data_IF_165116938467
#
_entry.id   IF_165116938467
#
_cell.length_a   1.000
_cell.length_b   1.000
_cell.length_c   1.000
_cell.angle_alpha   90.00
_cell.angle_beta   90.00
_cell.angle_gamma   90.00
#
_symmetry.space_group_name_H-M   'P 1'
#
loop_
_entity.id
_entity.type
_entity.pdbx_description
1 polymer ?
#
# COMPACT_ATOMS: atom_id res chain seq x y z
N UNK A 1 30.48 -3.49 21.45
CA UNK A 1 30.84 -2.65 20.44
C UNK A 1 29.62 -1.93 19.78
N UNK A 2 29.12 -1.35 20.86
CA UNK A 2 27.42 -0.91 20.06
C UNK A 2 27.33 0.37 19.76
N UNK A 3 28.44 1.30 20.49
CA UNK A 3 28.20 2.84 20.67
C UNK A 3 29.00 3.33 19.10
N UNK A 4 29.09 2.94 17.77
CA UNK A 4 29.67 2.91 16.89
C UNK A 4 28.47 2.93 15.45
N UNK A 5 27.19 2.03 15.86
CA UNK A 5 26.11 2.22 14.55
C UNK A 5 25.73 3.64 14.53
N UNK A 6 25.59 4.00 13.16
CA UNK A 6 25.18 4.85 12.95
C UNK A 6 23.87 4.58 11.64
N UNK A 7 22.84 5.30 11.74
CA UNK A 7 21.76 5.27 11.19
C UNK A 7 22.18 5.42 9.75
N UNK A 8 21.55 5.30 8.17
CA UNK A 8 21.54 5.21 7.48
C UNK A 8 20.81 7.06 7.26
N UNK A 9 21.28 7.76 6.53
CA UNK A 9 20.98 8.73 6.40
C UNK A 9 19.71 8.82 5.68
N UNK A 10 18.78 9.50 5.92
CA UNK A 10 17.51 9.72 5.24
C UNK A 10 17.29 10.59 3.90
N UNK A 11 17.90 11.75 4.03
CA UNK A 11 18.06 12.59 3.13
C UNK A 11 18.85 12.53 2.20
N UNK A 12 18.82 11.51 0.50
CA UNK A 12 19.06 11.29 -0.31
C UNK A 12 19.96 12.21 -1.26
N UNK A 13 19.70 13.28 -1.28
CA UNK A 13 20.01 14.40 -1.55
C UNK A 13 19.71 15.71 -1.28
N UNK A 14 20.99 17.04 -0.69
CA UNK A 14 20.20 17.88 0.25
C UNK A 14 20.77 18.74 -1.24
N UNK A 15 19.71 19.78 -1.43
CA UNK A 15 20.10 21.19 -2.08
C UNK A 15 19.85 22.32 -1.54
N UNK A 16 20.68 22.75 -0.81
CA UNK A 16 20.38 23.64 0.17
C UNK A 16 18.96 23.82 1.05
N UNK A 17 17.96 24.22 0.99
CA UNK A 17 16.81 24.24 1.93
C UNK A 17 15.91 22.81 1.59
N UNK A 18 16.22 22.42 0.26
CA UNK A 18 15.71 21.50 -0.06
C UNK A 18 15.68 19.96 -0.05
N UNK A 19 15.66 19.40 0.81
CA UNK A 19 15.90 17.94 1.14
C UNK A 19 15.29 16.88 0.29
N UNK A 20 15.54 16.46 -0.31
CA UNK A 20 15.32 14.92 -1.36
C UNK A 20 15.18 14.11 -0.39
N UNK A 21 14.17 12.93 0.43
CA UNK A 21 14.03 12.06 1.26
C UNK A 21 14.10 10.83 0.30
N UNK A 22 15.00 9.65 0.96
CA UNK A 22 14.65 8.47 0.14
C UNK A 22 13.47 7.60 0.13
N UNK A 23 13.11 7.81 0.86
CA UNK A 23 11.12 7.68 1.01
C UNK A 23 10.76 8.29 -0.01
N UNK A 24 10.79 9.21 -0.10
CA UNK A 24 9.76 10.18 -1.37
C UNK A 24 9.77 9.34 -2.70
N UNK A 25 11.73 9.08 -2.80
CA UNK A 25 12.33 8.69 -4.42
C UNK A 25 11.83 6.93 -4.30
N UNK A 26 11.72 6.51 -2.88
CA UNK A 26 11.21 4.81 -3.14
C UNK A 26 10.33 5.00 -3.34
N UNK A 27 9.10 5.45 -2.97
CA UNK A 27 7.74 5.63 -3.22
C UNK A 27 8.14 6.02 -5.07
N UNK A 28 8.62 6.90 -5.58
CA UNK A 28 8.40 7.31 -6.59
C UNK A 28 8.83 6.04 -7.79
N UNK A 29 9.73 5.47 -7.16
CA UNK A 29 10.26 4.44 -7.82
C UNK A 29 9.36 3.20 -8.17
N UNK A 30 8.79 2.97 -7.09
CA UNK A 30 7.48 1.95 -7.09
C UNK A 30 6.61 2.27 -7.82
N UNK A 31 5.48 3.67 -7.69
CA UNK A 31 4.56 4.06 -8.72
C UNK A 31 4.86 4.08 -10.30
N UNK A 32 6.23 4.20 -10.13
CA UNK A 32 6.57 3.58 -11.78
C UNK A 32 6.54 3.21 -12.38
N UNK A 33 7.41 1.75 -11.42
CA UNK A 33 7.14 0.81 -11.96
C UNK A 33 6.17 0.26 -11.81
N UNK A 34 4.98 0.24 -10.90
CA UNK A 34 3.54 -0.07 -10.97
C UNK A 34 3.15 0.34 -12.01
N UNK A 35 2.75 1.39 -12.28
CA UNK A 35 2.60 1.96 -13.93
C UNK A 35 3.08 1.57 -15.34
N UNK A 36 4.43 1.11 -15.51
CA UNK A 36 4.54 0.63 -16.28
C UNK A 36 4.26 -0.65 -16.22
N UNK A 37 4.21 -1.48 -14.95
CA UNK A 37 3.35 -3.17 -15.01
C UNK A 37 2.24 -3.14 -15.74
N UNK A 38 1.00 -2.05 -14.99
CA UNK A 38 -0.59 -1.75 -15.39
C UNK A 38 -0.30 -1.61 -16.68
N UNK A 39 0.51 -0.45 -17.48
CA UNK A 39 -0.18 -0.41 -18.83
C UNK A 39 0.43 -1.34 -19.66
N UNK A 40 1.43 -2.11 -19.65
CA UNK A 40 2.17 -3.08 -20.20
C UNK A 40 0.97 -4.02 -20.62
N UNK A 41 0.03 -4.82 -19.19
CA UNK A 41 -0.43 -5.73 -19.06
C UNK A 41 -1.54 -5.18 -19.17
N UNK A 42 -2.95 -3.65 -19.47
CA UNK A 42 -3.42 -3.55 -19.80
C UNK A 42 -3.55 -3.82 -21.37
N UNK A 43 -2.75 -3.62 -21.85
CA UNK A 43 -2.61 -3.50 -24.10
C UNK A 43 -2.88 -4.89 -23.83
N UNK A 44 -2.13 -5.69 -23.03
CA UNK A 44 -2.71 -6.88 -23.42
C UNK A 44 -3.75 -7.67 -23.33
N UNK A 45 -4.41 -7.11 -22.05
CA UNK A 45 -5.86 -7.20 -21.79
C UNK A 45 -6.92 -6.53 -22.80
N UNK A 46 -6.32 -5.49 -23.95
CA UNK A 46 -7.32 -4.63 -24.91
C UNK A 46 -7.66 -3.67 -24.13
N UNK A 47 -6.89 -2.65 -23.50
CA UNK A 47 -7.17 -1.88 -22.83
C UNK A 47 -6.55 -0.51 -23.34
N UNK A 48 -7.05 0.49 -23.65
CA UNK A 48 -6.46 1.50 -24.01
C UNK A 48 -4.99 1.78 -23.46
N UNK A 49 -3.99 2.38 -24.09
CA UNK A 49 -1.92 2.15 -23.82
C UNK A 49 -2.43 2.89 -22.81
N UNK A 50 -3.03 4.72 -22.75
CA UNK A 50 -2.72 5.44 -21.77
C UNK A 50 -3.78 5.14 -20.63
N UNK A 51 -4.55 4.71 -20.80
CA UNK A 51 -5.54 4.20 -19.88
C UNK A 51 -5.33 4.45 -17.84
N UNK A 52 -3.96 3.90 -17.67
CA UNK A 52 -3.92 4.10 -16.16
C UNK A 52 -2.84 4.96 -15.85
N UNK A 53 -2.14 6.08 -17.12
CA UNK A 53 -1.78 6.82 -16.75
C UNK A 53 -3.24 8.13 -16.51
N UNK A 54 -4.56 8.32 -17.57
CA UNK A 54 -4.87 8.78 -17.16
C UNK A 54 -5.73 9.00 -15.83
N UNK A 55 -5.73 7.53 -15.47
CA UNK A 55 -6.34 7.22 -14.73
C UNK A 55 -5.76 7.57 -13.11
N UNK A 56 -4.30 7.66 -13.35
CA UNK A 56 -3.29 8.00 -12.10
C UNK A 56 -3.50 9.65 -12.10
N UNK A 57 -3.58 10.24 -12.84
CA UNK A 57 -3.48 12.01 -12.89
C UNK A 57 -5.25 12.13 -12.49
N UNK A 58 -5.64 11.56 -12.37
CA UNK A 58 -6.93 12.01 -11.79
C UNK A 58 -7.33 11.42 -10.06
N UNK A 59 -6.83 9.89 -9.86
CA UNK A 59 -6.81 9.32 -8.62
C UNK A 59 -5.78 9.65 -7.81
N UNK A 60 -4.89 10.07 -8.16
CA UNK A 60 -3.53 11.10 -6.98
C UNK A 60 -3.76 12.08 -6.45
N UNK A 61 -4.38 12.78 -7.58
CA UNK A 61 -5.13 14.69 -6.64
C UNK A 61 -5.97 13.74 -6.03
N UNK A 62 -7.24 13.68 -6.24
CA UNK A 62 -8.45 13.38 -5.70
C UNK A 62 -7.90 12.68 -4.42
N UNK A 63 -7.13 10.88 -4.33
CA UNK A 63 -6.78 10.73 -3.12
C UNK A 63 -6.29 11.39 -2.03
N UNK A 64 -4.96 12.27 -2.36
CA UNK A 64 -4.72 13.18 -1.82
C UNK A 64 -5.87 14.15 -0.84
N UNK A 65 -6.54 14.91 -2.02
CA UNK A 65 -7.47 15.90 -1.49
C UNK A 65 -8.71 15.12 -0.42
N UNK A 66 -8.82 14.06 -0.78
CA UNK A 66 -9.87 12.79 0.29
C UNK A 66 -8.91 12.48 1.13
N UNK A 67 -7.57 12.35 1.19
CA UNK A 67 -6.78 11.68 2.46
C UNK A 67 -6.90 13.27 3.37
N UNK A 68 -6.68 13.88 3.01
CA UNK A 68 -7.10 15.01 4.07
C UNK A 68 -8.08 15.68 4.33
N UNK A 69 -9.61 15.40 3.48
CA UNK A 69 -10.96 15.69 4.34
C UNK A 69 -11.42 14.78 4.89
N UNK A 70 -10.91 13.55 5.26
CA UNK A 70 -10.93 12.74 6.07
C UNK A 70 -10.42 13.39 7.08
N UNK A 71 -8.82 13.28 7.30
CA UNK A 71 -8.13 13.52 8.15
C UNK A 71 -8.83 14.81 9.50
N UNK A 72 -9.00 15.99 8.22
CA UNK A 72 -9.67 17.46 9.08
C UNK A 72 -11.22 16.96 9.71
N UNK A 73 -11.84 15.91 9.22
CA UNK A 73 -13.58 15.49 9.74
C UNK A 73 -13.00 14.50 11.29
N UNK A 74 -11.83 14.04 11.25
CA UNK A 74 -11.50 13.56 12.57
C UNK A 74 -10.55 14.03 13.62
N UNK A 75 -10.33 15.54 13.08
CA UNK A 75 -9.98 16.23 14.20
C UNK A 75 -10.50 17.85 14.13
N UNK A 76 -11.66 17.92 13.85
CA UNK A 76 -12.68 18.79 13.98
C UNK A 76 -12.64 19.76 14.69
N UNK A 77 -12.18 19.77 15.44
CA UNK A 77 -12.38 20.56 17.07
C UNK A 77 -11.05 21.85 16.93
N UNK A 78 -10.14 20.74 16.10
CA UNK A 78 -8.79 22.00 15.73
C UNK A 78 -8.83 22.51 14.89
N UNK A 79 -9.68 22.04 13.64
CA UNK A 79 -9.95 22.90 12.11
C UNK A 79 -10.69 23.53 12.24
N UNK A 80 -12.02 23.11 12.82
CA UNK A 80 -13.05 24.42 13.19
C UNK A 80 -12.63 25.78 13.93
N UNK A 81 -11.44 25.77 14.69
CA UNK A 81 -11.07 26.61 15.30
C UNK A 81 -9.46 27.27 14.25
N UNK A 82 -9.32 26.59 13.23
CA UNK A 82 -8.12 26.68 12.43
C UNK A 82 -8.27 26.72 10.94
N UNK A 83 -9.11 26.98 10.53
CA UNK A 83 -10.01 26.91 9.07
C UNK A 83 -8.80 27.32 7.89
N UNK A 84 -7.35 27.65 8.47
CA UNK A 84 -6.23 27.92 7.30
C UNK A 84 -5.06 27.17 7.09
N UNK A 85 -5.31 26.35 8.12
CA UNK A 85 -4.42 24.57 8.49
C UNK A 85 -4.88 24.01 7.42
N UNK A 86 -6.45 23.70 7.24
CA UNK A 86 -7.05 23.10 6.58
C UNK A 86 -5.82 22.54 5.17
N UNK A 87 -5.86 23.75 4.89
CA UNK A 87 -5.11 23.28 3.12
C UNK A 87 -3.58 23.34 3.17
N UNK A 88 -3.18 23.21 4.43
CA UNK A 88 -1.30 23.32 4.56
C UNK A 88 -0.99 21.77 4.85
N UNK A 89 -1.23 21.02 3.20
CA UNK A 89 -0.55 19.51 3.17
C UNK A 89 0.69 19.51 3.95
N UNK A 90 1.39 20.47 3.88
CA UNK A 90 3.09 20.20 4.34
C UNK A 90 3.27 20.06 5.53
N UNK A 91 1.96 20.41 6.41
CA UNK A 91 2.08 20.39 7.89
C UNK A 91 1.59 19.08 7.98
N UNK A 92 1.72 18.07 7.48
CA UNK A 92 1.19 17.00 7.57
C UNK A 92 -0.01 16.75 7.82
N UNK A 93 -0.77 15.65 8.72
CA UNK A 93 -2.25 15.62 8.99
C UNK A 93 -2.91 14.55 7.22
N UNK A 94 -2.47 13.41 7.14
CA UNK A 94 -3.13 12.56 5.42
C UNK A 94 -3.87 12.03 6.27
N UNK A 95 -4.64 11.49 6.35
CA UNK A 95 -5.53 9.60 6.59
C UNK A 95 -5.09 9.32 5.40
N UNK A 96 -4.73 7.95 5.24
CA UNK A 96 -4.60 6.67 4.01
C UNK A 96 -5.99 6.29 3.84
N UNK A 97 -6.83 6.32 5.04
CA UNK A 97 -8.24 5.63 4.67
C UNK A 97 -8.77 6.58 3.59
N UNK A 98 -8.91 8.07 3.85
CA UNK A 98 -9.47 8.97 2.45
C UNK A 98 -8.95 8.76 1.75
N UNK A 99 -7.50 8.39 1.21
CA UNK A 99 -6.71 8.33 0.46
C UNK A 99 -7.19 7.48 -0.67
N UNK A 100 -7.58 6.12 0.34
CA UNK A 100 -7.75 5.26 -0.24
C UNK A 100 -9.16 4.79 -0.94
N UNK A 101 -10.17 5.65 -0.21
CA UNK A 101 -11.80 5.87 -0.28
C UNK A 101 -11.84 6.32 -1.79
N UNK A 102 -10.88 7.60 -1.87
CA UNK A 102 -10.83 8.43 -2.87
C UNK A 102 -10.48 7.91 -4.04
N UNK A 103 -9.40 7.64 -4.09
CA UNK A 103 -8.70 6.49 -5.27
C UNK A 103 -9.72 5.21 -5.69
N UNK A 104 -10.48 4.26 -4.98
CA UNK A 104 -11.23 3.46 -5.21
C UNK A 104 -13.10 4.31 -6.13
N UNK A 105 -13.41 5.25 -5.41
CA UNK A 105 -14.73 5.82 -6.26
C UNK A 105 -13.88 6.57 -7.33
N UNK A 106 -12.85 7.24 -7.63
CA UNK A 106 -11.99 7.64 -8.85
C UNK A 106 -11.83 6.52 -9.63
N UNK A 107 -11.03 5.53 -9.45
CA UNK A 107 -11.40 4.25 -10.39
C UNK A 107 -12.54 4.13 -10.93
N UNK A 108 -13.62 3.96 -9.65
CA UNK A 108 -15.34 2.97 -10.40
C UNK A 108 -15.91 4.27 -11.37
N UNK A 109 -15.57 5.60 -10.66
CA UNK A 109 -16.38 6.68 -12.04
C UNK A 109 -15.80 6.77 -13.45
N UNK A 110 -14.06 6.87 -13.00
CA UNK A 110 -13.43 6.60 -14.06
C UNK A 110 -13.55 5.39 -15.36
N UNK A 111 -13.71 3.95 -14.51
CA UNK A 111 -14.02 3.04 -15.36
C UNK A 111 -15.23 3.40 -16.31
N UNK A 112 -16.53 3.86 -15.50
CA UNK A 112 -17.68 4.49 -15.98
C UNK A 112 -17.95 5.05 -17.00
N UNK A 113 -16.81 6.03 -16.74
CA UNK A 113 -16.69 7.25 -18.07
C UNK A 113 -15.72 6.89 -19.54
N UNK A 114 -15.21 5.80 -19.11
CA UNK A 114 -14.56 5.01 -20.18
C UNK A 114 -15.42 4.28 -20.54
N UNK A 115 -15.96 3.68 -20.26
CA UNK A 115 -16.94 2.59 -20.70
C UNK A 115 -16.02 1.38 -21.25
N UNK A 116 -15.10 0.56 -19.80
CA UNK A 116 -14.27 -0.09 -19.35
C UNK A 116 -14.88 -0.57 -17.93
N UNK A 117 -14.92 -2.04 -17.61
CA UNK A 117 -15.15 -2.57 -17.01
C UNK A 117 -13.82 -2.42 -15.75
N UNK A 118 -14.74 -1.86 -14.31
CA UNK A 118 -14.01 -1.55 -13.42
C UNK A 118 -12.82 -2.87 -12.79
N UNK A 119 -13.75 -4.04 -13.02
CA UNK A 119 -13.03 -5.32 -12.44
C UNK A 119 -11.95 -5.33 -13.48
N UNK A 120 -11.87 -5.24 -14.58
CA UNK A 120 -10.78 -5.56 -15.85
C UNK A 120 -9.62 -4.52 -15.10
N UNK A 121 -10.12 -3.50 -14.63
CA UNK A 121 -8.79 -2.49 -14.61
C UNK A 121 -8.60 -2.59 -13.31
N UNK A 122 -9.16 -2.83 -12.13
CA UNK A 122 -8.76 -3.78 -10.97
C UNK A 122 -7.82 -4.87 -11.03
N UNK A 123 -8.01 -5.52 -11.87
CA UNK A 123 -7.43 -6.96 -12.25
C UNK A 123 -5.84 -6.75 -12.73
N UNK A 124 -5.87 -5.88 -13.45
CA UNK A 124 -4.88 -5.53 -14.40
C UNK A 124 -3.57 -4.76 -12.88
N UNK A 125 -4.55 -3.69 -12.61
CA UNK A 125 -3.81 -2.97 -11.67
C UNK A 125 -3.22 -4.13 -10.47
N UNK A 126 -4.38 -4.61 -9.46
CA UNK A 126 -3.46 -5.42 -8.34
C UNK A 126 -1.96 -5.95 -8.19
N UNK A 127 -1.27 -6.63 -8.90
CA UNK A 127 -0.40 -7.16 -9.07
C UNK A 127 0.96 -5.89 -9.11
N UNK A 128 1.19 -5.29 -9.68
CA UNK A 128 0.98 -3.79 -9.86
C UNK A 128 1.22 -2.91 -8.60
N UNK A 129 -0.01 -2.70 -8.01
CA UNK A 129 0.02 -2.10 -6.39
C UNK A 129 0.46 -2.72 -5.57
N UNK A 130 0.54 -4.45 -4.93
CA UNK A 130 1.13 -4.77 -4.14
C UNK A 130 3.00 -5.12 -4.59
N UNK A 131 3.23 -4.90 -5.64
CA UNK A 131 4.78 -4.43 -5.68
C UNK A 131 5.10 -2.83 -5.36
N UNK A 132 4.11 -2.17 -5.61
CA UNK A 132 4.78 -0.57 -5.05
C UNK A 132 4.72 -0.48 -3.94
N UNK A 133 3.79 -1.24 -3.12
CA UNK A 133 3.82 -1.76 -1.61
C UNK A 133 5.22 -2.11 -1.05
N UNK A 134 5.64 -3.18 -1.72
CA UNK A 134 6.56 -4.28 -1.52
C UNK A 134 7.86 -2.99 -1.51
N UNK A 135 8.10 -2.20 -2.75
CA UNK A 135 9.04 -1.56 -2.67
C UNK A 135 9.04 0.00 -1.62
N UNK A 136 7.75 0.28 -1.05
CA UNK A 136 7.52 1.61 -0.04
C UNK A 136 7.93 1.33 0.99
N UNK A 137 7.78 -0.35 1.45
CA UNK A 137 8.29 -0.35 2.84
C UNK A 137 9.43 -0.62 3.01
N UNK A 138 10.52 -0.43 1.75
CA UNK A 138 12.03 0.39 1.88
C UNK A 138 12.09 1.83 2.14
N UNK A 139 11.20 2.30 1.75
CA UNK A 139 11.35 3.56 2.54
C UNK A 139 11.34 3.97 4.07
N UNK A 140 9.93 3.03 4.83
CA UNK A 140 10.04 2.98 6.09
C UNK A 140 11.23 2.53 6.95
N UNK A 141 12.20 1.63 6.20
CA UNK A 141 13.36 1.15 5.95
C UNK A 141 14.26 2.50 6.56
N UNK A 142 14.74 3.43 5.60
CA UNK A 142 15.60 4.54 5.42
C UNK A 142 15.30 5.14 6.13
N UNK A 143 13.79 5.79 7.18
CA UNK A 143 13.18 6.69 8.34
C UNK A 143 13.12 5.45 9.65
N UNK A 144 13.40 4.28 9.70
CA UNK A 144 13.34 3.55 11.00
C UNK A 144 12.37 4.09 11.76
N UNK A 145 11.36 3.80 10.60
CA UNK A 145 9.87 3.78 11.51
C UNK A 145 9.04 2.72 11.01
N UNK A 146 8.17 2.45 12.02
CA UNK A 146 7.06 1.32 11.84
C UNK A 146 7.67 0.16 11.65
N UNK A 147 8.89 -0.09 12.56
CA UNK A 147 9.15 -2.00 13.02
C UNK A 147 8.75 -2.24 14.11
N UNK A 148 8.40 -3.65 14.85
CA UNK A 148 7.95 -4.06 15.43
C UNK A 148 8.39 -4.08 16.79
N UNK A 149 8.19 -4.88 17.74
CA UNK A 149 9.04 -4.88 19.21
C UNK A 149 10.50 -5.38 19.42
N UNK A 150 10.91 -4.98 20.80
CA UNK A 150 11.93 -5.39 20.91
C UNK A 150 12.69 -6.45 20.46
N UNK A 151 14.32 -6.87 19.91
CA UNK A 151 14.72 -8.51 19.46
C UNK A 151 16.15 -7.72 19.86
N UNK A 152 16.66 -9.77 20.41
CA UNK A 152 18.40 -9.38 20.87
C UNK A 152 18.75 -9.07 19.30
N UNK A 153 20.19 -9.09 19.16
CA UNK A 153 20.74 -8.82 17.58
C UNK A 153 21.00 -10.13 17.20
N UNK A 154 21.50 -11.13 18.38
CA UNK A 154 21.56 -12.34 17.73
C UNK A 154 20.13 -12.94 17.38
N UNK A 155 19.05 -13.05 17.34
CA UNK A 155 17.67 -12.87 16.81
C UNK A 155 18.03 -12.17 15.17
N UNK A 156 18.03 -11.50 15.28
CA UNK A 156 18.58 -10.71 13.68
C UNK A 156 19.46 -11.29 12.90
N UNK A 157 20.79 -11.80 13.62
CA UNK A 157 21.80 -12.81 12.80
C UNK A 157 21.39 -13.93 12.21
N UNK A 158 20.44 -14.73 13.45
CA UNK A 158 19.84 -16.15 12.96
C UNK A 158 18.74 -16.14 11.91
N UNK A 159 18.53 -14.51 11.89
CA UNK A 159 17.79 -14.20 10.52
C UNK A 159 18.58 -14.62 9.16
N UNK A 160 19.95 -14.65 9.47
CA UNK A 160 21.16 -14.56 8.27
C UNK A 160 20.77 -12.99 7.47
N UNK A 161 20.10 -11.88 8.85
CA UNK A 161 20.23 -10.74 7.78
C UNK A 161 21.30 -10.18 7.92
N UNK A 162 21.80 -9.12 6.16
CA UNK A 162 22.67 -8.79 6.26
C UNK A 162 22.83 -7.43 7.42
N UNK A 163 24.15 -7.26 7.51
CA UNK A 163 25.01 -6.52 8.28
C UNK A 163 23.56 -5.05 8.43
N UNK A 164 24.04 -4.39 7.04
CA UNK A 164 22.95 -2.89 6.59
C UNK A 164 21.92 -3.14 7.78
N UNK A 165 21.25 -4.02 6.95
CA UNK A 165 19.81 -4.40 8.01
C UNK A 165 19.75 -4.33 9.41
N UNK A 166 20.45 -5.22 10.00
CA UNK A 166 20.16 -5.54 11.32
C UNK A 166 21.26 -4.09 11.78
N UNK A 167 21.62 -4.01 11.55
CA UNK A 167 22.17 -2.24 11.99
C UNK A 167 21.47 -0.79 12.11
N UNK A 168 20.79 -1.30 10.69
CA UNK A 168 19.54 0.12 10.61
C UNK A 168 18.78 -0.03 11.68
N UNK A 169 18.09 -1.73 12.17
CA UNK A 169 17.26 -1.89 12.91
C UNK A 169 17.48 -1.80 14.40
N UNK A 170 18.68 -1.17 14.38
CA UNK A 170 19.60 -0.74 15.92
C UNK A 170 18.79 0.64 16.15
N UNK A 171 17.94 1.25 16.68
CA UNK A 171 16.76 1.96 16.83
C UNK A 171 16.91 2.71 18.53
N UNK A 172 17.50 4.35 18.76
CA UNK A 172 17.45 4.43 20.46
C UNK A 172 17.93 3.46 21.26
N UNK A 173 18.80 2.76 21.02
CA UNK A 173 19.99 1.55 21.88
C UNK A 173 19.58 0.35 21.77
N UNK A 174 18.27 -0.19 21.16
CA UNK A 174 17.72 -1.21 21.05
C UNK A 174 17.50 -1.83 19.46
N UNK A 175 17.53 -3.51 19.45
CA UNK A 175 17.28 -3.83 18.24
C UNK A 175 15.75 -4.11 18.02
N UNK A 176 15.12 -3.95 16.86
CA UNK A 176 13.80 -4.55 16.68
C UNK A 176 13.02 -5.07 15.44
N UNK A 177 12.17 -5.60 15.80
CA UNK A 177 11.77 -6.95 14.50
C UNK A 177 11.69 -6.26 13.10
N UNK A 178 12.34 -6.24 12.05
CA UNK A 178 12.37 -5.71 10.99
C UNK A 178 10.78 -5.68 9.90
N UNK A 179 9.97 -5.44 10.50
CA UNK A 179 8.25 -5.23 9.86
C UNK A 179 8.38 -4.67 8.71
N UNK A 180 8.96 -4.03 8.15
CA UNK A 180 9.46 -3.69 6.83
C UNK A 180 9.84 -4.82 6.00
N UNK A 181 10.66 -5.59 6.28
CA UNK A 181 11.36 -6.88 5.79
C UNK A 181 10.11 -7.71 5.83
N UNK A 182 9.38 -8.33 6.66
CA UNK A 182 8.47 -8.89 6.60
C UNK A 182 6.85 -8.66 5.49
N UNK A 183 6.65 -7.40 6.08
CA UNK A 183 5.45 -6.67 4.65
C UNK A 183 6.18 -6.70 3.01
N UNK A 184 7.71 -6.59 3.25
CA UNK A 184 7.95 -6.25 1.64
C UNK A 184 8.24 -7.88 1.39
N UNK A 185 8.97 -8.73 1.80
CA UNK A 185 8.82 -10.63 1.18
C UNK A 185 7.48 -10.97 1.26
N UNK A 186 6.26 -10.51 1.75
CA UNK A 186 4.90 -11.09 1.94
C UNK A 186 4.27 -10.40 0.50
N UNK A 187 4.67 -8.93 0.32
CA UNK A 187 3.82 -8.54 -0.64
C UNK A 187 4.75 -8.62 -1.79
N UNK A 188 5.94 -8.77 -2.00
CA UNK A 188 6.34 -9.88 -3.46
C UNK A 188 6.04 -11.63 -3.54
N UNK A 189 5.86 -11.86 -2.51
CA UNK A 189 5.24 -12.98 -2.77
C UNK A 189 3.89 -13.26 -2.98
N UNK A 190 3.15 -12.48 -2.99
CA UNK A 190 1.43 -11.99 -3.19
C UNK A 190 1.75 -11.47 -4.81
N UNK A 191 2.49 -10.48 -5.08
CA UNK A 191 2.87 -10.48 -6.63
C UNK A 191 3.02 -11.66 -7.38
N UNK A 192 4.40 -12.64 -7.24
CA UNK A 192 4.10 -14.07 -7.54
C UNK A 192 3.12 -14.53 -7.86
N UNK A 193 2.27 -14.55 -6.69
CA UNK A 193 1.00 -15.40 -6.87
C UNK A 193 0.04 -15.52 -7.53
N UNK A 194 0.17 -13.38 -7.77
CA UNK A 194 -1.06 -13.12 -8.56
C UNK A 194 -0.61 -12.96 -9.88
N UNK A 195 0.64 -13.03 -10.14
CA UNK A 195 1.17 -13.02 -11.37
C UNK A 195 1.41 -14.40 -12.10
N UNK A 196 0.76 -15.94 -11.36
CA UNK A 196 0.27 -16.90 -11.80
C UNK A 196 -0.71 -17.29 -11.92
N UNK A 197 -1.58 -16.96 -11.22
CA UNK A 197 -2.98 -16.70 -11.21
C UNK A 197 -3.46 -16.05 -12.30
N UNK A 198 -2.91 -14.93 -12.86
CA UNK A 198 -3.66 -14.23 -14.63
C UNK A 198 -3.26 -15.51 -15.28
N UNK A 199 -2.80 -16.72 -15.43
CA UNK A 199 -2.73 -17.92 -16.27
C UNK A 199 -3.84 -18.63 -15.87
N UNK A 200 -4.39 -18.50 -14.68
CA UNK A 200 -5.30 -19.35 -14.31
C UNK A 200 -6.65 -18.86 -14.98
N UNK A 201 -6.77 -18.16 -15.31
CA UNK A 201 -8.16 -17.33 -16.40
C UNK A 201 -9.75 -16.81 -15.16
N UNK A 202 -8.82 -17.15 -14.11
CA UNK A 202 -10.20 -16.36 -13.10
C UNK A 202 -10.86 -15.78 -13.62
N UNK A 203 -12.32 -15.27 -13.01
CA UNK A 203 -13.44 -14.71 -13.47
C UNK A 203 -12.78 -13.01 -13.01
N UNK A 204 -13.45 -12.19 -13.60
CA UNK A 204 -12.83 -11.11 -13.31
C UNK A 204 -13.12 -10.39 -12.43
N UNK A 205 -12.46 -9.56 -11.52
CA UNK A 205 -12.12 -9.11 -10.14
C UNK A 205 -11.81 -10.04 -8.93
N UNK A 206 -11.98 -11.72 -9.74
CA UNK A 206 -11.01 -12.36 -7.88
C UNK A 206 -9.86 -11.70 -8.24
N UNK A 207 -9.14 -11.27 -8.97
CA UNK A 207 -7.65 -11.45 -9.12
C UNK A 207 -7.63 -10.11 -8.02
N UNK A 208 -8.33 -9.50 -8.38
CA UNK A 208 -8.21 -7.84 -7.15
C UNK A 208 -8.47 -8.49 -6.14
N UNK A 209 -9.73 -9.30 -6.02
CA UNK A 209 -10.23 -9.69 -4.77
C UNK A 209 -9.10 -10.44 -3.57
N UNK A 210 -8.68 -11.38 -4.57
CA UNK A 210 -7.45 -12.12 -3.87
C UNK A 210 -6.22 -11.60 -3.51
N UNK A 211 -6.26 -10.17 -4.42
CA UNK A 211 -4.84 -9.36 -3.42
C UNK A 211 -5.41 -8.48 -2.50
N UNK A 212 -6.62 -8.31 -2.11
CA UNK A 212 -7.45 -7.69 -0.85
C UNK A 212 -7.52 -8.54 0.05
N UNK A 213 -7.55 -9.87 -0.09
CA UNK A 213 -7.30 -11.20 0.78
C UNK A 213 -6.10 -11.40 1.13
N UNK A 214 -5.09 -11.74 0.47
CA UNK A 214 -3.77 -11.42 0.22
C UNK A 214 -2.93 -10.77 1.49
N UNK A 215 -2.82 -9.58 0.90
CA UNK A 215 -2.79 -7.84 1.69
C UNK A 215 -3.52 -8.19 3.15
N UNK A 216 -4.26 -8.07 3.27
CA UNK A 216 -4.96 -7.87 4.53
C UNK A 216 -4.64 -8.94 5.27
N UNK A 217 -4.19 -10.51 5.09
CA UNK A 217 -3.90 -11.09 5.66
C UNK A 217 -2.21 -10.77 6.35
N UNK A 218 -1.30 -10.40 5.28
CA UNK A 218 -0.29 -10.26 5.40
C UNK A 218 -0.35 -8.72 6.75
N UNK A 219 -0.94 -7.89 6.44
CA UNK A 219 -1.64 -6.70 7.38
C UNK A 219 -1.84 -7.18 8.59
N UNK A 220 -2.94 -8.32 8.96
CA UNK A 220 -3.12 -8.63 10.30
C UNK A 220 -2.42 -9.07 10.74
N UNK A 221 -1.04 -9.87 10.46
CA UNK A 221 -0.07 -10.16 11.28
C UNK A 221 1.10 -9.45 11.83
N UNK A 222 1.46 -8.82 10.99
CA UNK A 222 2.44 -7.77 11.13
C UNK A 222 2.01 -6.34 11.58
N UNK A 223 0.70 -5.88 11.65
CA UNK A 223 0.14 -5.12 12.62
C UNK A 223 0.29 -5.97 14.36
N UNK A 224 0.31 -6.93 14.17
CA UNK A 224 0.11 -7.42 15.98
C UNK A 224 1.58 -7.18 16.39
N UNK A 225 3.10 -7.66 15.19
CA UNK A 225 4.13 -7.14 15.92
C UNK A 225 4.20 -5.60 16.16
N UNK A 226 3.61 -4.57 15.89
CA UNK A 226 4.38 -2.89 15.46
C UNK A 226 3.72 -2.55 16.87
N UNK A 227 4.67 -1.39 17.28
CA UNK A 227 4.84 -0.57 18.36
C UNK A 227 3.84 0.45 18.38
N UNK A 228 3.44 1.14 17.26
CA UNK A 228 2.89 2.40 16.80
C UNK A 228 1.22 1.96 16.46
N UNK A 229 0.75 1.24 16.56
CA UNK A 229 -0.22 0.85 16.00
C UNK A 229 -1.42 2.20 16.46
N UNK A 230 -2.75 2.48 15.45
CA UNK A 230 -3.43 2.93 15.71
C UNK A 230 -4.94 2.16 16.16
N UNK A 231 -5.27 2.16 17.46
CA UNK A 231 -6.15 1.79 18.08
C UNK A 231 -7.76 2.13 17.97
N UNK A 232 -8.43 1.23 17.92
CA UNK A 232 -9.73 1.46 17.73
C UNK A 232 -10.74 1.16 18.60
N UNK A 233 -9.67 0.81 19.68
CA UNK A 233 -10.43 0.63 21.50
C UNK A 233 -9.45 0.17 21.62
N UNK A 234 -9.17 0.22 23.59
CA UNK A 234 -8.27 -0.22 24.01
C UNK A 234 -7.27 -1.61 24.15
N UNK A 235 -8.13 -2.37 23.00
CA UNK A 235 -7.69 -3.75 23.12
C UNK A 235 -7.43 -3.69 21.25
N UNK A 236 -8.13 -3.53 20.58
CA UNK A 236 -8.68 -3.59 19.03
C UNK A 236 -7.58 -2.84 18.24
N UNK A 237 -6.72 -2.95 17.34
CA UNK A 237 -5.66 -2.24 16.35
C UNK A 237 -6.77 -2.49 15.11
N UNK A 238 -6.78 -0.96 14.41
CA UNK A 238 -7.89 -0.12 13.14
C UNK A 238 -7.08 -1.39 12.34
N UNK A 239 -6.15 -1.76 12.16
CA UNK A 239 -5.67 -2.01 10.95
C UNK A 239 -6.12 -3.13 10.90
N UNK A 240 -5.76 -4.26 12.45
CA UNK A 240 -6.15 -5.79 12.31
C UNK A 240 -8.00 -5.71 11.85
N UNK A 241 -8.53 -5.20 12.82
CA UNK A 241 -10.13 -4.70 11.97
C UNK A 241 -10.42 -4.76 11.08
N UNK A 242 -10.16 -3.87 9.91
CA UNK A 242 -10.22 -3.52 8.74
C UNK A 242 -9.72 -4.28 7.48
N UNK A 243 -8.17 -5.42 8.57
CA UNK A 243 -8.33 -6.43 7.83
C UNK A 243 -9.04 -7.87 7.47
N UNK A 244 -9.99 -7.94 8.83
CA UNK A 244 -10.86 -8.79 8.66
C UNK A 244 -11.83 -8.75 7.97
N UNK A 245 -12.49 -7.52 8.14
CA UNK A 245 -13.58 -7.14 7.23
C UNK A 245 -13.63 -6.97 6.15
N UNK A 246 -12.10 -6.54 5.23
CA UNK A 246 -11.87 -6.89 4.03
C UNK A 246 -11.56 -8.02 3.52
N UNK A 247 -11.39 -8.91 4.18
CA UNK A 247 -10.95 -10.73 3.80
C UNK A 247 -12.43 -10.79 3.92
N UNK A 248 -13.43 -10.95 5.14
CA UNK A 248 -14.82 -11.09 4.96
C UNK A 248 -15.32 -10.56 3.81
N UNK A 249 -15.44 -9.50 3.61
CA UNK A 249 -16.15 -8.73 2.51
C UNK A 249 -15.23 -9.11 1.13
N UNK A 250 -13.94 -9.60 0.61
CA UNK A 250 -13.60 -10.02 -0.58
C UNK A 250 -14.50 -11.49 -0.76
N UNK A 251 -14.48 -12.36 0.08
CA UNK A 251 -15.11 -13.63 0.21
C UNK A 251 -16.38 -13.65 0.00
N UNK A 252 -17.32 -12.46 0.66
CA UNK A 252 -19.00 -12.52 0.46
C UNK A 252 -18.78 -11.70 -0.66
N UNK A 253 -18.72 -11.03 -1.69
CA UNK A 253 -18.22 -10.38 -2.67
C UNK A 253 -17.66 -11.50 -3.85
N UNK A 254 -16.58 -12.01 -3.71
CA UNK A 254 -16.39 -13.55 -5.09
C UNK A 254 -18.06 -14.43 -4.96
N UNK A 255 -18.04 -14.90 -3.99
CA UNK A 255 -19.23 -15.76 -3.75
C UNK A 255 -20.53 -15.28 -4.48
N UNK A 256 -20.65 -14.36 -3.82
CA UNK A 256 -21.87 -13.18 -4.13
C UNK A 256 -22.09 -13.37 -6.31
N UNK A 257 -20.57 -12.27 -7.01
CA UNK A 257 -20.46 -12.37 -8.22
C UNK A 257 -20.67 -13.98 -9.05
N UNK A 258 -19.69 -15.01 -8.54
CA UNK A 258 -19.83 -15.83 -8.69
C UNK A 258 -21.59 -16.58 -8.87
N UNK A 259 -22.30 -16.68 -7.81
CA UNK A 259 -23.85 -17.10 -7.96
C UNK A 259 -24.55 -16.11 -8.75
N UNK A 260 -24.39 -14.61 -9.11
CA UNK A 260 -25.65 -13.86 -9.61
C UNK A 260 -25.49 -13.72 -11.24
N UNK A 261 -23.93 -14.53 -11.63
CA UNK A 261 -23.72 -14.47 -13.13
C UNK A 261 -22.74 -12.95 -13.68
N UNK A 262 -22.44 -11.87 -12.27
CA UNK A 262 -22.09 -11.28 -12.51
C UNK A 262 -20.58 -10.97 -12.49
N UNK A 263 -19.94 -11.91 -12.76
CA UNK A 263 -18.46 -12.57 -12.71
C UNK A 263 -18.56 -13.69 -14.59
N UNK A 264 -18.96 -13.59 -15.25
CA UNK A 264 -19.45 -14.61 -16.17
C UNK A 264 -18.28 -14.06 -16.83
N UNK A 265 -17.59 -13.19 -17.09
CA UNK A 265 -16.42 -12.61 -17.81
C UNK A 265 -15.28 -13.37 -17.40
N UNK A 266 -14.26 -13.57 -17.79
CA UNK A 266 -12.70 -14.04 -17.16
C UNK A 266 -12.03 -13.42 -17.58
N UNK A 267 -10.79 -13.37 -16.64
CA UNK A 267 -9.22 -12.42 -16.80
C UNK A 267 -8.85 -12.18 -18.27
N UNK A 268 -9.06 -13.10 -19.06
CA UNK A 268 -8.24 -13.55 -20.50
C UNK A 268 -9.57 -12.98 -21.70
N UNK A 269 -10.74 -12.99 -21.17
CA UNK A 269 -11.73 -12.24 -22.31
C UNK A 269 -11.40 -11.45 -22.57
N UNK A 270 -11.41 -10.94 -23.72
CA UNK A 270 -10.83 -9.69 -24.49
C UNK A 270 -12.02 -8.74 -23.93
N UNK A 271 -11.42 -7.92 -23.95
CA UNK A 271 -12.71 -6.04 -23.80
C UNK A 271 -14.03 -5.84 -25.01
#
# INVERSE_FOLDING_TARGET
>A
MENNIQPLDPIAISLGPIQVHWYGLIIGVGIALALIIAMREGERRGLPKDIFADLMLWAIPIAIISARIYYVIFQWDFYSQNPGEIIKLWNGGIAIHGALIGAVITAYIFARKKKISFWQLADVAAPSIILGQAIGRWGNFMNQEAHGGEVSRAFLENMYLPEFIINQMYINGAYYHPTFLYESIWNIIGFIILILLRRANLRRGELFLTYVIWYSIGRFFVEGLRTDSLMLTDTLRIAQTISIALIIGALALIFYRRKTGLADARYLDKA
#
